data_IF_947056034140
#
_entry.id   IF_947056034140
#
_cell.length_a   1.000
_cell.length_b   1.000
_cell.length_c   1.000
_cell.angle_alpha   90.00
_cell.angle_beta   90.00
_cell.angle_gamma   90.00
#
_symmetry.space_group_name_H-M   'P 1'
#
loop_
_entity.id
_entity.type
_entity.pdbx_description
1 polymer ?
#
# COMPACT_ATOMS: atom_id res chain seq x y z
N UNK A 1 -24.20 -38.62 9.54
CA UNK A 1 -22.68 -38.92 9.01
C UNK A 1 -22.42 -37.79 8.28
N UNK A 2 -21.53 -36.63 8.17
CA UNK A 2 -21.09 -35.72 7.31
C UNK A 2 -20.28 -36.47 6.43
N UNK A 3 -20.53 -36.64 5.81
CA UNK A 3 -19.36 -36.98 4.46
C UNK A 3 -18.40 -35.70 4.18
N UNK A 4 -17.39 -36.06 4.72
CA UNK A 4 -16.23 -35.20 4.44
C UNK A 4 -16.01 -35.13 3.32
N UNK A 5 -16.00 -33.90 2.59
CA UNK A 5 -15.90 -33.67 1.18
C UNK A 5 -14.74 -32.74 0.70
N UNK A 6 -13.67 -32.89 2.08
CA UNK A 6 -12.39 -31.50 2.00
C UNK A 6 -11.30 -32.73 1.29
N UNK A 7 -11.17 -34.13 0.96
CA UNK A 7 -10.40 -34.75 0.84
C UNK A 7 -10.61 -34.53 -1.12
N UNK A 8 -9.54 -34.43 -1.45
CA UNK A 8 -8.98 -34.12 -3.18
C UNK A 8 -9.48 -35.71 -3.48
N UNK A 9 -10.15 -35.68 -4.85
CA UNK A 9 -10.49 -37.19 -5.14
C UNK A 9 -8.79 -37.68 -5.71
N UNK A 10 -9.18 -38.94 -5.40
CA UNK A 10 -7.41 -39.57 -5.69
C UNK A 10 -6.81 -39.33 -6.95
N UNK A 11 -7.29 -39.16 -8.44
CA UNK A 11 -6.95 -39.40 -9.53
C UNK A 11 -6.29 -37.42 -9.73
N UNK A 12 -6.93 -36.64 -9.19
CA UNK A 12 -6.17 -35.22 -8.85
C UNK A 12 -5.25 -35.12 -7.96
N UNK A 13 -5.31 -35.67 -6.71
CA UNK A 13 -4.38 -36.10 -5.70
C UNK A 13 -2.70 -36.25 -6.64
N UNK A 14 -2.93 -37.61 -7.12
CA UNK A 14 -1.68 -38.32 -8.33
C UNK A 14 -1.05 -37.18 -9.13
N UNK A 15 -1.66 -36.63 -9.81
CA UNK A 15 -2.10 -35.58 -10.82
C UNK A 15 -0.98 -34.63 -10.40
N UNK A 16 -1.41 -34.13 -9.32
CA UNK A 16 -0.66 -33.17 -8.67
C UNK A 16 0.64 -33.43 -8.37
N UNK A 17 1.16 -34.26 -7.69
CA UNK A 17 2.29 -35.45 -6.86
C UNK A 17 2.81 -35.10 -8.06
N UNK A 18 2.65 -35.55 -8.99
CA UNK A 18 3.27 -36.08 -10.30
C UNK A 18 3.88 -34.87 -10.89
N UNK A 19 3.10 -33.38 -11.04
CA UNK A 19 3.50 -32.33 -11.30
C UNK A 19 4.17 -31.75 -10.63
N UNK A 20 4.07 -31.65 -9.56
CA UNK A 20 5.40 -31.11 -8.28
C UNK A 20 6.56 -31.51 -8.46
N UNK A 21 6.78 -33.31 -8.90
CA UNK A 21 8.00 -33.66 -8.78
C UNK A 21 8.21 -33.73 -10.22
N UNK A 22 7.64 -33.22 -11.48
CA UNK A 22 8.48 -32.70 -12.52
C UNK A 22 8.80 -31.82 -12.39
N UNK A 23 8.41 -30.54 -11.32
CA UNK A 23 8.60 -29.15 -11.13
C UNK A 23 10.04 -28.89 -10.56
N UNK A 24 10.09 -30.05 -9.60
CA UNK A 24 11.69 -30.44 -8.60
C UNK A 24 12.67 -30.84 -9.27
N UNK A 25 12.26 -31.83 -10.23
CA UNK A 25 13.19 -31.79 -11.16
C UNK A 25 13.77 -30.97 -12.59
N UNK A 26 12.66 -30.32 -12.48
CA UNK A 26 13.45 -29.31 -13.85
C UNK A 26 13.83 -28.11 -13.21
N UNK A 27 13.21 -27.62 -11.68
CA UNK A 27 14.08 -26.67 -10.64
C UNK A 27 14.64 -27.83 -9.87
N UNK A 28 15.76 -28.07 -10.13
CA UNK A 28 16.82 -28.29 -9.36
C UNK A 28 18.07 -27.25 -9.86
N UNK A 29 17.72 -26.26 -9.13
CA UNK A 29 19.09 -24.65 -9.40
C UNK A 29 20.36 -25.40 -8.58
N UNK A 30 21.53 -25.66 -9.34
CA UNK A 30 22.40 -26.08 -8.72
C UNK A 30 22.52 -24.81 -7.21
N UNK A 31 22.69 -24.83 -6.05
CA UNK A 31 22.95 -23.70 -5.09
C UNK A 31 23.84 -23.08 -5.58
N UNK A 32 24.69 -22.81 -6.21
CA UNK A 32 25.76 -22.10 -7.13
C UNK A 32 24.88 -20.89 -8.24
N UNK A 33 23.69 -21.42 -9.08
CA UNK A 33 23.08 -20.35 -10.15
C UNK A 33 22.28 -19.27 -9.11
N UNK A 34 21.51 -19.98 -7.67
CA UNK A 34 20.83 -19.42 -6.50
C UNK A 34 21.77 -17.97 -6.40
N UNK A 35 22.87 -18.64 -5.86
CA UNK A 35 24.19 -17.55 -5.00
C UNK A 35 24.57 -16.81 -6.05
N UNK A 36 24.72 -16.95 -6.93
CA UNK A 36 25.34 -15.94 -8.11
C UNK A 36 24.66 -14.84 -8.88
N UNK A 37 23.50 -15.40 -9.24
CA UNK A 37 21.88 -14.37 -9.02
C UNK A 37 21.52 -13.14 -8.06
N UNK A 38 22.14 -13.62 -6.46
CA UNK A 38 21.62 -12.70 -6.11
C UNK A 38 23.17 -11.68 -5.40
N UNK A 39 24.11 -12.61 -6.23
CA UNK A 39 25.47 -11.68 -6.10
C UNK A 39 25.31 -10.36 -7.16
N UNK A 40 25.09 -10.50 -8.51
CA UNK A 40 24.77 -9.50 -9.03
C UNK A 40 23.42 -8.47 -8.84
N UNK A 41 22.94 -8.92 -8.27
CA UNK A 41 21.58 -8.01 -7.61
C UNK A 41 22.19 -6.67 -6.52
N UNK A 42 22.83 -7.30 -5.45
CA UNK A 42 23.64 -6.46 -4.66
C UNK A 42 24.72 -5.52 -4.87
N UNK A 43 25.35 -5.55 -6.33
CA UNK A 43 26.05 -4.43 -7.11
C UNK A 43 25.25 -3.40 -7.87
N UNK A 44 23.98 -3.25 -7.02
CA UNK A 44 23.19 -2.13 -7.40
C UNK A 44 23.74 -1.18 -6.42
N UNK A 45 25.15 -0.72 -6.27
CA UNK A 45 25.32 0.63 -5.58
C UNK A 45 24.30 1.51 -6.13
N UNK A 46 23.79 2.65 -5.41
CA UNK A 46 22.68 3.12 -6.01
C UNK A 46 22.58 3.50 -7.10
N UNK A 47 21.71 3.37 -8.37
CA UNK A 47 21.31 4.29 -9.43
C UNK A 47 20.42 5.64 -9.17
N UNK A 48 21.28 6.33 -8.56
CA UNK A 48 20.42 7.55 -8.59
C UNK A 48 19.77 8.29 -9.65
N UNK A 49 18.45 8.33 -9.37
CA UNK A 49 17.52 8.33 -10.67
C UNK A 49 17.57 9.61 -10.47
N UNK A 50 17.58 10.34 -11.84
CA UNK A 50 17.54 12.15 -12.07
C UNK A 50 16.16 12.74 -11.16
N UNK A 51 16.28 13.42 -10.23
CA UNK A 51 15.36 13.72 -9.30
C UNK A 51 15.31 13.28 -8.10
N UNK A 52 16.07 12.25 -7.37
CA UNK A 52 16.16 11.53 -6.00
C UNK A 52 16.92 12.32 -5.21
N UNK A 53 17.58 13.40 -5.14
CA UNK A 53 18.16 14.07 -4.77
C UNK A 53 17.22 16.11 -4.56
N UNK A 54 16.27 15.52 -3.82
CA UNK A 54 15.82 16.80 -3.35
C UNK A 54 16.26 17.69 -1.92
N UNK A 55 17.96 17.60 -1.79
CA UNK A 55 18.42 17.92 -0.69
C UNK A 55 18.48 19.50 -1.06
N UNK A 56 18.32 20.07 -2.47
CA UNK A 56 18.75 21.68 -2.87
C UNK A 56 17.59 22.69 -3.61
N UNK A 57 16.77 21.58 -3.47
CA UNK A 57 14.94 22.61 -3.61
C UNK A 57 14.37 22.75 -2.03
N UNK A 58 14.24 24.52 -2.89
CA UNK A 58 13.51 25.27 -1.56
C UNK A 58 12.00 25.00 -2.02
N UNK A 59 11.34 24.00 -1.08
CA UNK A 59 10.24 23.79 -1.06
C UNK A 59 9.28 25.05 -0.84
N UNK A 60 8.80 26.34 -1.25
CA UNK A 60 8.26 27.28 -1.29
C UNK A 60 6.51 27.46 -1.01
N UNK A 61 6.42 27.10 0.91
CA UNK A 61 5.03 27.09 0.87
C UNK A 61 4.15 27.74 1.38
N UNK A 62 2.83 28.63 0.53
CA UNK A 62 2.32 29.42 0.95
C UNK A 62 1.14 29.03 1.48
N UNK A 63 1.36 29.71 2.80
CA UNK A 63 0.06 29.67 4.04
C UNK A 63 -0.66 30.88 3.57
N UNK A 64 -2.40 30.32 3.53
CA UNK A 64 -3.24 31.21 3.65
C UNK A 64 -4.09 30.93 4.63
N UNK A 65 -4.15 31.82 5.35
CA UNK A 65 -5.01 32.41 7.11
C UNK A 65 -6.31 32.03 6.49
N UNK A 66 -7.38 31.38 7.24
CA UNK A 66 -8.65 31.09 7.31
C UNK A 66 -8.94 32.36 7.36
N UNK A 67 -10.13 33.25 6.55
CA UNK A 67 -11.02 34.02 6.81
C UNK A 67 -12.28 34.31 7.79
N UNK A 68 -12.35 35.49 8.02
CA UNK A 68 -13.42 35.80 9.01
C UNK A 68 -14.41 34.62 8.95
N UNK A 69 -14.90 34.13 7.53
CA UNK A 69 -16.40 33.30 7.37
C UNK A 69 -15.90 32.00 6.81
N UNK A 70 -14.66 31.62 7.22
CA UNK A 70 -14.69 30.34 6.91
C UNK A 70 -13.97 29.56 8.05
N UNK A 71 -13.83 28.33 7.98
CA UNK A 71 -13.49 27.40 9.09
C UNK A 71 -13.05 25.55 8.10
N UNK A 72 -12.12 25.46 9.23
CA UNK A 72 -11.87 23.81 8.59
C UNK A 72 -12.42 22.87 9.48
N UNK A 73 -13.38 21.54 9.01
CA UNK A 73 -13.65 20.82 9.36
C UNK A 73 -13.00 19.97 9.56
N UNK A 74 -13.39 19.43 10.93
CA UNK A 74 -12.22 18.35 11.74
C UNK A 74 -12.76 17.16 11.41
N UNK A 75 -13.72 16.61 10.33
CA UNK A 75 -13.96 15.76 9.77
C UNK A 75 -13.71 15.06 8.75
N UNK A 76 -13.37 16.28 7.69
CA UNK A 76 -12.70 15.95 6.17
C UNK A 76 -11.85 17.09 5.91
N UNK A 77 -11.56 17.66 7.00
CA UNK A 77 -10.46 18.61 6.60
C UNK A 77 -10.49 19.72 6.16
N UNK A 78 -11.76 19.65 4.84
CA UNK A 78 -11.52 20.84 4.14
C UNK A 78 -12.26 22.09 4.83
N UNK A 79 -11.76 22.88 3.88
CA UNK A 79 -12.23 24.69 4.39
C UNK A 79 -13.86 24.69 3.69
N UNK A 80 -14.66 25.56 4.76
CA UNK A 80 -16.08 25.37 4.39
C UNK A 80 -16.54 26.50 5.19
N UNK A 81 -17.83 27.43 3.95
CA UNK A 81 -18.13 28.54 4.86
C UNK A 81 -19.02 28.68 5.99
N UNK A 82 -19.05 29.56 6.99
CA UNK A 82 -19.45 29.06 8.57
C UNK A 82 -20.94 29.14 8.25
N UNK A 83 -21.37 29.61 7.29
CA UNK A 83 -22.60 28.78 6.70
C UNK A 83 -23.39 27.37 6.96
N UNK A 84 -21.98 26.60 6.94
CA UNK A 84 -21.94 25.18 6.99
C UNK A 84 -21.44 24.56 8.30
N UNK A 85 -21.82 25.30 9.00
CA UNK A 85 -20.92 25.11 10.58
C UNK A 85 -22.30 23.81 10.81
N UNK A 86 -22.36 22.99 11.74
CA UNK A 86 -23.58 22.34 12.28
C UNK A 86 -23.26 21.97 13.75
N UNK A 87 -21.99 22.01 14.38
CA UNK A 87 -21.53 21.39 15.45
C UNK A 87 -20.34 22.04 15.79
N UNK A 88 -19.76 22.44 17.23
CA UNK A 88 -18.98 22.54 17.81
C UNK A 88 -18.65 21.74 19.18
N UNK A 89 -17.48 20.71 18.83
CA UNK A 89 -17.30 20.02 20.12
C UNK A 89 -15.98 19.82 20.59
N UNK A 90 -16.11 20.26 21.94
CA UNK A 90 -14.29 20.20 22.53
C UNK A 90 -13.23 20.97 21.46
N UNK A 91 -13.55 22.34 21.01
CA UNK A 91 -12.77 23.05 20.03
C UNK A 91 -12.78 22.84 18.76
N UNK A 92 -13.15 21.69 17.97
CA UNK A 92 -13.53 21.38 16.91
C UNK A 92 -14.83 21.98 16.28
N UNK A 93 -14.68 21.83 15.44
CA UNK A 93 -16.24 22.58 14.17
C UNK A 93 -16.30 21.65 13.13
N UNK A 94 -17.23 21.09 12.90
CA UNK A 94 -17.85 19.71 12.11
C UNK A 94 -18.52 21.38 11.30
N UNK A 95 -19.31 20.23 9.51
CA UNK A 95 -19.92 20.78 9.04
C UNK A 95 -21.03 19.94 8.53
N UNK A 96 -21.47 20.60 7.82
CA UNK A 96 -23.23 20.00 7.93
C UNK A 96 -23.18 18.44 7.01
N UNK A 97 -22.22 18.49 6.52
CA UNK A 97 -21.83 17.24 5.24
C UNK A 97 -20.97 15.98 6.67
N UNK A 98 -20.57 16.48 6.96
CA UNK A 98 -20.01 15.63 7.89
C UNK A 98 -20.94 14.95 8.90
N UNK A 99 -21.91 15.13 8.90
CA UNK A 99 -23.28 15.09 10.45
C UNK A 99 -24.54 14.74 9.85
N UNK A 100 -24.65 14.71 8.28
CA UNK A 100 -25.61 13.58 7.78
C UNK A 100 -24.83 12.39 8.28
#
# INVERSE_FOLDING_TARGET
MATDYDEVRSDVAESRNASLEALRSANAPDARSVTRELDEADTSEGVELPGADLSGEELTVTVIPQKEDEFTCYSCFLVRHRSQLAREKAGHSYCADCMS
#
